data_IF_507737675190
#
_entry.id   IF_507737675190
#
_cell.length_a   1.000
_cell.length_b   1.000
_cell.length_c   1.000
_cell.angle_alpha   90.00
_cell.angle_beta   90.00
_cell.angle_gamma   90.00
#
_symmetry.space_group_name_H-M   'P 1'
#
loop_
_entity.id
_entity.type
_entity.pdbx_description
1 polymer ?
#
# COMPACT_ATOMS: atom_id res chain seq x y z
N UNK A 1 1.86 -65.01 -14.58
CA UNK A 1 3.63 -64.84 -14.29
C UNK A 1 3.62 -64.21 -15.67
N UNK A 2 3.84 -62.84 -15.81
CA UNK A 2 3.60 -61.89 -14.96
C UNK A 2 2.47 -60.39 -15.70
N UNK A 3 1.89 -60.14 -14.91
CA UNK A 3 1.70 -58.80 -15.27
C UNK A 3 1.57 -57.40 -16.89
N UNK A 4 0.51 -57.67 -17.32
CA UNK A 4 0.48 -56.80 -18.26
C UNK A 4 -0.55 -55.26 -16.77
N UNK A 5 0.55 -54.54 -16.02
CA UNK A 5 0.02 -53.88 -15.19
C UNK A 5 0.92 -52.57 -15.88
N UNK A 6 -0.26 -51.71 -16.19
CA UNK A 6 -0.48 -49.78 -15.88
C UNK A 6 1.11 -49.13 -16.51
N UNK A 7 1.35 -49.18 -18.05
CA UNK A 7 1.97 -48.04 -18.40
C UNK A 7 0.93 -46.72 -18.72
N UNK A 8 0.08 -46.66 -17.16
CA UNK A 8 -0.84 -45.01 -17.04
C UNK A 8 -0.07 -44.82 -15.83
N UNK A 9 1.57 -45.33 -14.90
CA UNK A 9 1.62 -44.47 -14.09
C UNK A 9 3.33 -43.78 -14.65
N UNK A 10 3.03 -42.11 -14.03
CA UNK A 10 4.33 -41.39 -14.31
C UNK A 10 3.50 -40.66 -15.47
N UNK A 11 2.95 -39.69 -15.91
CA UNK A 11 2.98 -38.24 -15.68
C UNK A 11 3.35 -37.64 -14.68
N UNK A 12 4.51 -36.77 -14.93
CA UNK A 12 4.81 -35.84 -13.61
C UNK A 12 3.37 -35.37 -13.32
N UNK A 13 3.07 -34.88 -11.92
CA UNK A 13 2.48 -34.12 -11.70
C UNK A 13 2.84 -33.02 -12.17
N UNK A 14 1.29 -31.94 -12.82
CA UNK A 14 2.00 -30.75 -13.09
C UNK A 14 2.70 -30.03 -12.42
N UNK A 15 4.41 -29.76 -13.29
CA UNK A 15 5.03 -29.07 -12.38
C UNK A 15 4.59 -27.48 -12.02
N UNK A 16 4.52 -26.92 -10.60
CA UNK A 16 3.58 -26.11 -10.50
C UNK A 16 4.71 -24.31 -10.89
N UNK A 17 6.45 -24.89 -11.73
CA UNK A 17 7.07 -24.25 -12.47
C UNK A 17 6.54 -22.69 -12.96
N UNK A 18 5.56 -22.99 -13.38
CA UNK A 18 5.30 -22.02 -14.96
C UNK A 18 4.39 -20.79 -13.53
N UNK A 19 3.76 -21.53 -12.93
CA UNK A 19 3.09 -20.65 -11.84
C UNK A 19 4.38 -19.79 -10.75
N UNK A 20 5.14 -20.68 -10.32
CA UNK A 20 6.42 -20.41 -9.63
C UNK A 20 6.95 -18.89 -9.98
N UNK A 21 7.50 -19.34 -11.35
CA UNK A 21 8.50 -18.85 -12.07
C UNK A 21 7.60 -17.25 -12.52
N UNK A 22 6.09 -17.30 -12.84
CA UNK A 22 5.00 -16.16 -12.41
C UNK A 22 5.09 -15.39 -11.61
N UNK A 23 5.33 -16.05 -10.50
CA UNK A 23 4.76 -15.39 -9.33
C UNK A 23 6.42 -14.73 -8.40
N UNK A 24 7.26 -15.46 -8.67
CA UNK A 24 8.61 -14.68 -8.77
C UNK A 24 8.88 -13.43 -9.35
N UNK A 25 8.11 -13.42 -10.99
CA UNK A 25 8.23 -12.13 -11.43
C UNK A 25 7.47 -11.00 -10.92
N UNK A 26 6.56 -11.75 -10.33
CA UNK A 26 5.40 -10.52 -10.09
C UNK A 26 5.61 -9.86 -8.38
N UNK A 27 6.63 -10.55 -7.72
CA UNK A 27 6.61 -10.50 -6.23
C UNK A 27 8.09 -9.26 -6.77
N UNK A 28 8.84 -9.47 -7.49
CA UNK A 28 10.23 -8.66 -7.91
C UNK A 28 9.44 -7.39 -8.63
N UNK A 29 8.20 -7.17 -9.15
CA UNK A 29 7.74 -6.29 -9.90
C UNK A 29 7.05 -5.16 -8.51
N UNK A 30 6.38 -5.95 -7.92
CA UNK A 30 5.70 -5.42 -6.84
C UNK A 30 6.71 -4.53 -6.17
N UNK A 31 8.02 -5.16 -5.45
CA UNK A 31 8.67 -4.61 -4.46
C UNK A 31 9.72 -3.36 -5.11
N UNK A 32 9.63 -3.53 -6.59
CA UNK A 32 10.17 -2.19 -7.34
C UNK A 32 9.05 -1.02 -7.53
N UNK A 33 7.69 -1.58 -7.84
CA UNK A 33 6.51 -0.82 -8.03
C UNK A 33 7.01 0.05 -6.63
N UNK A 34 6.15 -0.43 -5.37
CA UNK A 34 6.26 -0.16 -4.46
C UNK A 34 7.36 1.07 -4.07
N UNK A 35 8.52 0.51 -4.58
CA UNK A 35 9.88 1.43 -3.86
C UNK A 35 10.30 3.15 -5.12
N UNK A 36 9.17 2.38 -6.28
CA UNK A 36 9.14 3.29 -7.28
C UNK A 36 8.12 4.70 -6.38
N UNK A 37 6.84 3.61 -5.75
CA UNK A 37 5.46 4.86 -5.42
C UNK A 37 6.26 5.95 -4.43
N UNK A 38 7.46 5.10 -3.05
CA UNK A 38 7.49 5.61 -2.61
C UNK A 38 8.45 6.60 -2.62
N UNK A 39 9.46 6.58 -3.08
CA UNK A 39 10.49 7.94 -3.78
C UNK A 39 9.38 8.98 -4.59
N UNK A 40 8.66 8.77 -5.42
CA UNK A 40 7.87 9.54 -6.30
C UNK A 40 6.76 10.10 -5.15
N UNK A 41 6.63 9.86 -3.84
CA UNK A 41 5.65 10.44 -2.53
C UNK A 41 6.98 11.40 -2.33
N UNK A 42 8.28 10.75 -1.83
CA UNK A 42 9.01 11.45 -1.27
C UNK A 42 9.19 12.70 -1.92
N UNK A 43 9.49 12.92 -3.60
CA UNK A 43 9.97 13.48 -4.17
C UNK A 43 8.64 14.53 -4.15
N UNK A 44 7.72 14.39 -4.19
CA UNK A 44 6.51 15.15 -4.06
C UNK A 44 6.11 16.20 -2.76
N UNK A 45 6.34 15.50 -1.98
CA UNK A 45 6.28 16.22 -0.41
C UNK A 45 7.18 17.21 -0.18
N UNK A 46 8.62 16.29 -1.01
CA UNK A 46 9.86 17.78 -0.55
C UNK A 46 10.16 18.54 -1.30
N UNK A 47 9.18 19.04 -2.22
CA UNK A 47 8.96 19.98 -3.62
C UNK A 47 8.04 21.01 -2.65
N UNK A 48 7.14 20.96 -1.62
CA UNK A 48 5.91 21.63 -1.08
C UNK A 48 6.26 21.90 0.63
N UNK A 49 6.87 21.01 1.10
CA UNK A 49 6.47 20.67 2.44
C UNK A 49 8.07 21.50 3.10
N UNK A 50 8.33 22.51 3.94
CA UNK A 50 9.67 22.63 4.70
C UNK A 50 9.85 22.04 5.94
N UNK A 51 8.94 20.55 6.32
CA UNK A 51 9.29 20.13 7.20
C UNK A 51 9.53 18.82 6.05
N UNK A 52 11.21 17.96 6.30
CA UNK A 52 11.25 16.66 5.37
C UNK A 52 10.22 15.77 5.53
N UNK A 53 8.99 15.10 5.01
CA UNK A 53 8.62 13.94 5.42
C UNK A 53 9.07 12.97 4.42
N UNK A 54 8.57 11.58 5.10
CA UNK A 54 8.72 9.92 4.04
C UNK A 54 8.31 9.73 3.41
N UNK A 55 7.92 8.89 2.26
CA UNK A 55 6.90 8.75 1.60
C UNK A 55 5.87 8.15 2.28
N UNK A 56 5.57 7.69 3.37
CA UNK A 56 5.08 6.56 4.10
C UNK A 56 4.31 7.71 5.26
N UNK A 57 5.08 8.85 5.71
CA UNK A 57 4.38 9.73 6.15
C UNK A 57 3.42 10.87 5.08
N UNK A 58 3.84 10.97 4.04
CA UNK A 58 3.16 11.51 2.92
C UNK A 58 1.50 10.53 2.51
N UNK A 59 2.04 9.10 2.61
CA UNK A 59 0.82 8.77 2.67
C UNK A 59 0.13 8.29 3.28
N UNK A 60 0.42 8.74 4.68
CA UNK A 60 -0.54 8.70 5.76
C UNK A 60 -1.52 10.27 6.24
N UNK A 61 -0.52 10.99 6.01
CA UNK A 61 -1.27 12.18 5.65
C UNK A 61 -2.40 12.39 4.51
N UNK A 62 -2.46 11.57 3.47
CA UNK A 62 -2.95 11.38 2.41
C UNK A 62 -4.55 10.67 2.83
N UNK A 63 -3.93 9.44 3.39
CA UNK A 63 -5.13 8.55 4.16
C UNK A 63 -5.70 9.52 5.17
N UNK A 64 -5.30 10.13 5.86
CA UNK A 64 -5.72 11.07 7.05
C UNK A 64 -6.80 11.73 6.57
N UNK A 65 -6.38 12.21 5.45
CA UNK A 65 -7.56 13.34 4.63
C UNK A 65 -8.54 12.25 3.92
N UNK A 66 -8.39 11.33 3.48
CA UNK A 66 -9.51 10.66 2.67
C UNK A 66 -11.37 10.51 3.73
N UNK A 67 -12.01 11.05 2.77
CA UNK A 67 -13.35 11.41 3.00
C UNK A 67 -13.51 12.52 4.00
N UNK A 68 -12.61 12.92 4.53
CA UNK A 68 -12.18 14.19 5.14
C UNK A 68 -13.57 13.75 6.51
N UNK A 69 -13.04 12.63 7.25
CA UNK A 69 -13.52 12.53 8.61
C UNK A 69 -12.25 11.80 9.46
N UNK A 70 -12.19 11.87 10.56
CA UNK A 70 -11.52 11.52 11.60
C UNK A 70 -11.10 10.53 11.46
N UNK A 71 -9.79 9.13 11.89
CA UNK A 71 -9.26 8.25 11.76
C UNK A 71 -8.62 7.92 13.00
N UNK A 72 -8.69 6.72 13.34
CA UNK A 72 -7.99 5.91 14.58
C UNK A 72 -6.95 5.44 13.84
N UNK A 73 -5.71 5.07 14.64
CA UNK A 73 -4.47 4.40 14.93
C UNK A 73 -4.73 3.10 14.04
N UNK A 74 -5.38 2.25 14.72
CA UNK A 74 -6.41 0.87 13.91
C UNK A 74 -6.59 1.04 12.55
N UNK A 75 -7.72 1.99 12.79
CA UNK A 75 -7.99 2.47 11.00
C UNK A 75 -7.05 2.44 10.32
N UNK A 76 -5.68 3.70 10.64
CA UNK A 76 -4.60 3.85 9.54
C UNK A 76 -3.92 2.31 9.09
N UNK A 77 -3.49 1.65 10.58
CA UNK A 77 -3.20 0.47 10.22
C UNK A 77 -3.98 -0.41 9.01
N UNK A 78 -4.65 -0.47 9.64
CA UNK A 78 -5.70 -1.49 8.46
C UNK A 78 -6.01 -0.57 7.06
N UNK A 79 -6.14 0.51 7.07
CA UNK A 79 -5.92 1.35 5.69
C UNK A 79 -4.75 0.78 4.71
N UNK A 80 -3.46 0.87 4.98
CA UNK A 80 -2.46 0.95 4.88
C UNK A 80 -1.65 -0.57 4.85
N UNK A 81 -2.40 -1.80 5.40
CA UNK A 81 -1.96 -3.45 5.64
C UNK A 81 -0.37 -3.18 6.50
N UNK A 82 -0.55 -2.54 7.25
CA UNK A 82 0.47 -2.56 8.59
C UNK A 82 0.17 -3.06 9.53
N UNK A 83 1.04 -3.26 10.49
CA UNK A 83 1.25 -3.76 11.72
C UNK A 83 1.81 -3.24 12.71
N UNK A 84 3.05 -2.65 12.06
CA UNK A 84 3.69 -1.29 12.95
C UNK A 84 3.43 -0.23 13.69
N UNK A 85 2.75 -0.35 14.69
CA UNK A 85 1.73 0.65 15.16
C UNK A 85 2.62 1.87 15.88
N UNK A 86 4.07 1.13 16.58
CA UNK A 86 5.17 2.26 17.15
C UNK A 86 5.25 3.27 16.04
N UNK A 87 5.76 2.76 14.66
CA UNK A 87 6.03 3.28 13.67
C UNK A 87 4.93 4.45 13.29
N UNK A 88 3.71 3.98 12.64
CA UNK A 88 2.66 4.60 12.51
C UNK A 88 2.43 6.10 13.51
N UNK A 89 2.75 5.82 15.04
CA UNK A 89 2.54 6.46 16.27
C UNK A 89 3.48 7.83 15.80
N UNK A 90 4.81 7.53 15.64
CA UNK A 90 5.93 8.26 15.24
C UNK A 90 5.72 9.31 14.06
N UNK A 91 5.29 8.67 12.92
CA UNK A 91 4.97 9.56 11.76
C UNK A 91 3.83 10.37 12.43
N UNK A 92 2.42 9.54 13.07
CA UNK A 92 1.70 10.77 13.67
C UNK A 92 1.54 12.12 14.54
N UNK A 93 3.21 11.69 15.49
CA UNK A 93 3.95 12.49 16.39
C UNK A 93 4.15 13.53 15.58
N UNK A 94 5.24 13.74 14.42
CA UNK A 94 6.03 14.07 13.55
C UNK A 94 4.66 14.96 12.47
N UNK A 95 3.92 14.67 11.78
CA UNK A 95 2.83 15.46 11.37
C UNK A 95 1.88 16.06 12.29
N UNK A 96 1.95 16.32 13.54
CA UNK A 96 1.84 17.03 13.84
C UNK A 96 2.28 17.83 14.98
N UNK A 97 3.66 17.71 14.97
CA UNK A 97 4.62 18.83 14.94
C UNK A 97 4.52 19.37 13.81
N UNK A 98 4.48 19.26 12.79
CA UNK A 98 4.38 19.76 11.56
C UNK A 98 2.96 20.51 11.42
N UNK A 99 2.60 20.48 12.19
CA UNK A 99 0.84 21.30 12.45
C UNK A 99 0.25 20.74 10.95
N UNK A 100 0.28 19.69 10.57
CA UNK A 100 -0.43 19.38 9.08
C UNK A 100 -1.26 17.88 9.81
N UNK A 101 -1.30 17.28 10.83
CA UNK A 101 -2.58 16.61 11.39
C UNK A 101 -3.12 17.21 13.02
N UNK A 102 -4.41 17.10 13.73
CA UNK A 102 -4.64 17.48 15.03
C UNK A 102 -4.83 16.25 14.82
N UNK A 103 -4.98 15.77 16.52
CA UNK A 103 -5.10 14.68 16.95
C UNK A 103 -6.68 15.05 18.34
N UNK A 104 -7.70 14.61 17.91
CA UNK A 104 -8.77 14.68 18.50
C UNK A 104 -9.01 12.95 19.98
N UNK A 105 -10.27 13.45 20.97
CA UNK A 105 -10.37 12.18 21.36
C UNK A 105 -9.29 11.78 22.66
N UNK A 106 -9.83 11.40 23.99
CA UNK A 106 -9.00 10.59 25.11
C UNK A 106 -10.04 9.71 25.92
N UNK A 107 -9.26 8.64 26.48
CA UNK A 107 -9.93 7.68 27.28
C UNK A 107 -9.85 6.39 26.39
N UNK A 108 -11.27 5.73 26.44
CA UNK A 108 -11.20 4.28 26.21
C UNK A 108 -11.91 4.34 24.58
N UNK A 109 -11.85 5.17 24.05
CA UNK A 109 -12.53 5.47 22.75
C UNK A 109 -11.45 5.64 21.66
N UNK A 110 -10.16 6.14 22.08
CA UNK A 110 -8.84 5.84 21.27
C UNK A 110 -9.16 7.37 20.86
N UNK A 111 -7.36 7.80 20.62
CA UNK A 111 -7.03 9.02 19.73
C UNK A 111 -7.46 9.14 18.49
N UNK A 112 -8.18 9.82 17.40
CA UNK A 112 -8.33 10.09 15.92
C UNK A 112 -7.71 11.48 15.84
N UNK A 113 -6.95 11.23 14.75
CA UNK A 113 -6.81 12.42 13.75
C UNK A 113 -7.54 13.02 12.77
N UNK A 114 -7.05 14.08 12.23
CA UNK A 114 -7.62 14.97 11.34
C UNK A 114 -7.08 15.49 10.78
N UNK A 115 -6.88 16.04 9.77
CA UNK A 115 -6.29 16.91 8.45
C UNK A 115 -6.35 18.40 9.09
N UNK A 116 -5.24 19.32 9.22
CA UNK A 116 -5.53 20.51 9.79
C UNK A 116 -5.63 21.23 8.23
N UNK A 117 -5.93 23.10 8.30
CA UNK A 117 -6.25 23.49 7.27
C UNK A 117 -4.60 23.30 6.06
N UNK A 118 -3.63 23.32 6.95
CA UNK A 118 -2.07 23.39 6.41
C UNK A 118 -2.00 22.31 5.84
N UNK A 119 -2.43 21.39 6.69
CA UNK A 119 -2.37 19.56 5.62
C UNK A 119 -3.23 19.88 4.39
N UNK A 120 -4.40 20.27 4.69
CA UNK A 120 -5.50 20.27 3.45
C UNK A 120 -4.54 20.87 2.34
N UNK A 121 -4.06 22.50 2.12
CA UNK A 121 -3.22 23.04 1.51
C UNK A 121 -1.92 22.25 0.96
N UNK A 122 -1.63 21.80 1.96
CA UNK A 122 -0.01 20.69 1.53
C UNK A 122 -0.74 19.75 0.70
N UNK A 123 -1.53 18.59 0.81
CA UNK A 123 -2.34 17.55 0.13
C UNK A 123 -3.39 18.29 -1.59
N UNK A 124 -3.63 19.38 -1.50
CA UNK A 124 -3.84 19.72 -2.60
C UNK A 124 -3.00 20.35 -3.39
N UNK A 125 -2.01 20.67 -3.15
CA UNK A 125 -0.82 21.10 -3.94
C UNK A 125 -0.28 19.69 -4.63
N UNK A 126 0.31 19.06 -3.55
CA UNK A 126 0.50 17.47 -3.84
C UNK A 126 -0.63 17.02 -4.79
N UNK A 127 -1.52 17.13 -4.68
CA UNK A 127 -2.41 16.44 -5.83
C UNK A 127 -2.86 17.33 -6.92
N UNK A 128 -2.45 18.36 -7.36
CA UNK A 128 -2.05 19.58 -8.39
C UNK A 128 -0.87 18.76 -9.04
N UNK A 129 0.08 18.92 -8.49
CA UNK A 129 1.23 18.28 -9.20
C UNK A 129 0.98 16.81 -9.65
N UNK A 130 0.68 16.02 -8.80
CA UNK A 130 0.35 14.42 -8.82
C UNK A 130 -0.44 14.30 -10.44
N UNK A 131 -1.21 15.79 -10.74
CA UNK A 131 -2.63 15.82 -12.00
C UNK A 131 -1.45 16.45 -13.06
N UNK A 132 -0.91 17.06 -12.92
CA UNK A 132 0.19 17.66 -14.16
C UNK A 132 1.12 17.13 -14.26
N UNK A 133 1.89 16.11 -13.85
CA UNK A 133 2.98 14.89 -14.10
C UNK A 133 2.69 13.73 -14.17
N UNK A 134 1.87 12.95 -12.86
CA UNK A 134 1.90 11.54 -12.93
C UNK A 134 0.80 11.25 -13.70
N UNK A 135 -0.14 11.81 -13.71
CA UNK A 135 -1.38 11.29 -14.36
C UNK A 135 -1.46 12.28 -15.79
N UNK A 136 -0.68 13.13 -16.14
CA UNK A 136 -0.20 13.72 -17.56
C UNK A 136 0.35 12.45 -18.32
N UNK A 137 1.50 12.31 -17.62
CA UNK A 137 1.99 10.98 -18.10
C UNK A 137 1.62 9.62 -18.29
N UNK A 138 0.74 9.22 -17.22
CA UNK A 138 0.16 7.89 -17.70
C UNK A 138 -1.11 8.04 -18.61
N UNK A 139 -1.78 9.08 -18.47
CA UNK A 139 -2.88 9.41 -19.71
C UNK A 139 -2.16 9.37 -21.41
N UNK A 140 -1.21 9.38 -21.75
CA UNK A 140 0.00 9.43 -22.70
C UNK A 140 -0.26 7.64 -22.89
N UNK A 141 0.12 7.11 -22.16
CA UNK A 141 -0.56 5.84 -21.77
C UNK A 141 -2.09 4.78 -22.24
N UNK A 142 -2.23 5.00 -23.87
CA UNK A 142 -3.43 4.31 -23.94
C UNK A 142 -3.98 2.97 -23.25
N UNK A 143 -5.43 2.99 -23.04
CA UNK A 143 -5.67 2.20 -22.32
C UNK A 143 -5.44 2.46 -20.40
N UNK A 144 -4.44 3.06 -20.24
CA UNK A 144 -4.41 3.28 -19.01
C UNK A 144 -5.28 3.10 -17.71
N UNK A 145 -6.95 3.70 -17.60
CA UNK A 145 -7.81 3.35 -17.03
C UNK A 145 -8.29 1.44 -16.60
N UNK A 146 -8.35 1.16 -17.51
CA UNK A 146 -8.48 -0.31 -17.70
C UNK A 146 -7.10 -1.09 -17.30
N UNK A 147 -6.12 -0.81 -17.33
CA UNK A 147 -4.73 -1.60 -16.94
C UNK A 147 -4.77 -1.12 -15.42
N UNK A 148 -5.28 0.10 -14.91
CA UNK A 148 -4.92 -0.15 -13.32
C UNK A 148 -6.03 -0.61 -12.26
N UNK A 149 -7.36 -0.70 -13.31
CA UNK A 149 -8.25 -1.48 -12.63
C UNK A 149 -7.95 -3.22 -12.50
N UNK A 150 -7.50 -3.64 -13.43
CA UNK A 150 -7.09 -5.19 -13.88
C UNK A 150 -6.05 -5.55 -11.99
N UNK A 151 -5.15 -4.58 -12.60
CA UNK A 151 -3.52 -4.39 -11.53
C UNK A 151 -4.40 -4.05 -9.89
N UNK A 152 -5.20 -2.95 -9.74
CA UNK A 152 -5.93 -3.00 -8.53
C UNK A 152 -6.61 -4.50 -8.47
N UNK A 153 -6.85 -4.87 -8.89
CA UNK A 153 -7.82 -6.15 -8.52
C UNK A 153 -6.81 -7.49 -8.36
N UNK A 154 -5.80 -7.43 -8.82
CA UNK A 154 -4.67 -8.55 -8.69
C UNK A 154 -3.96 -8.20 -7.68
N UNK A 155 -3.75 -6.61 -7.63
CA UNK A 155 -2.91 -6.75 -6.08
C UNK A 155 -3.68 -6.99 -5.13
N UNK A 156 -5.02 -6.59 -4.80
CA UNK A 156 -5.89 -7.01 -3.63
C UNK A 156 -6.09 -8.66 -3.35
N UNK A 157 -6.21 -9.22 -4.46
CA UNK A 157 -5.95 -11.02 -4.93
C UNK A 157 -4.98 -11.21 -3.88
N UNK A 158 -3.77 -10.65 -4.58
CA UNK A 158 -2.38 -10.85 -3.78
C UNK A 158 -2.32 -10.67 -1.86
N UNK A 159 -2.64 -9.77 -1.52
CA UNK A 159 -2.56 -9.17 -0.37
C UNK A 159 -3.37 -10.04 0.34
N UNK A 160 -4.67 -10.74 0.02
CA UNK A 160 -5.24 -11.41 0.32
C UNK A 160 -4.84 -12.72 0.94
N UNK A 161 -4.17 -13.33 -0.28
CA UNK A 161 -3.75 -14.55 0.04
C UNK A 161 -1.95 -14.59 0.75
N UNK A 162 -1.51 -13.36 1.16
CA UNK A 162 -0.34 -13.51 1.53
C UNK A 162 -1.28 -12.92 2.92
N UNK A 163 -2.36 -12.69 3.55
CA UNK A 163 -2.19 -12.21 4.37
C UNK A 163 -3.25 -13.75 5.18
N UNK A 164 -3.62 -14.80 4.31
CA UNK A 164 -4.10 -15.73 4.50
C UNK A 164 -2.99 -16.92 5.35
N UNK A 165 -2.28 -16.67 4.34
CA UNK A 165 -1.05 -17.62 4.45
C UNK A 165 0.28 -16.98 5.60
N UNK A 166 0.25 -15.60 5.99
CA UNK A 166 0.35 -15.22 7.46
C UNK A 166 -0.30 -15.74 8.15
N UNK A 167 -1.84 -15.79 8.36
CA UNK A 167 -2.26 -16.15 9.06
C UNK A 167 -2.45 -17.49 9.87
N UNK A 168 -2.11 -18.38 8.66
CA UNK A 168 -1.96 -20.33 8.12
C UNK A 168 -0.45 -20.26 9.42
N UNK A 169 0.74 -19.70 9.17
CA UNK A 169 2.04 -20.04 9.25
C UNK A 169 2.05 -19.70 11.45
N UNK A 170 1.26 -17.93 11.51
CA UNK A 170 1.04 -17.85 12.81
C UNK A 170 0.67 -19.15 13.52
N UNK A 171 -0.75 -19.60 13.24
CA UNK A 171 -1.14 -21.02 14.12
C UNK A 171 -0.72 -21.93 14.36
N UNK A 172 0.15 -22.26 13.33
CA UNK A 172 0.95 -23.50 13.61
C UNK A 172 2.05 -23.47 14.64
N UNK A 173 2.51 -21.77 15.14
CA UNK A 173 3.54 -21.85 16.22
C UNK A 173 2.45 -21.56 17.62
#
# INVERSE_FOLDING_TARGET
>A
MTDDHNLQAILPEPTNEPVEVSLDEFELALIRAYNGLDRWQQQSVALMSETPLSGAEGALLRIIRLHDRPKSIKELARLTNRDDIPNIQYSLRKLAAAGLVSKSGSGRTGVNYTTTQDGVRLTDEIAMNRRSQLIALLLEFGNIEADLEVGQALLNKMTSAFEETVREIAARR
#
